data_IF_195636499228
#
_entry.id   IF_195636499228
#
_cell.length_a   1.000
_cell.length_b   1.000
_cell.length_c   1.000
_cell.angle_alpha   90.00
_cell.angle_beta   90.00
_cell.angle_gamma   90.00
#
_symmetry.space_group_name_H-M   'P 1'
#
loop_
_entity.id
_entity.type
_entity.pdbx_description
1 polymer ?
#
# COMPACT_ATOMS: atom_id res chain seq x y z
N UNK A 1 -20.58 -3.56 22.29
CA UNK A 1 -20.02 -4.31 20.82
C UNK A 1 -18.88 -3.63 20.67
N UNK A 2 -17.77 -4.07 20.52
CA UNK A 2 -16.65 -3.45 19.48
C UNK A 2 -17.35 -3.07 17.97
N UNK A 3 -16.21 -1.35 17.76
CA UNK A 3 -16.83 -1.25 16.51
C UNK A 3 -16.64 -1.95 15.39
N UNK A 4 -16.82 -2.08 14.09
CA UNK A 4 -16.08 -2.68 13.19
C UNK A 4 -15.95 -1.94 11.83
N UNK A 5 -14.31 -1.60 11.15
CA UNK A 5 -13.99 -0.48 10.70
C UNK A 5 -13.72 -1.86 9.28
N UNK A 6 -14.35 -1.16 8.34
CA UNK A 6 -14.12 -1.84 6.35
C UNK A 6 -13.14 -0.72 5.71
N UNK A 7 -12.10 -1.59 5.52
CA UNK A 7 -11.19 -0.63 4.78
C UNK A 7 -11.16 -1.46 3.27
N UNK A 8 -11.40 -0.51 1.87
CA UNK A 8 -11.71 -0.97 0.53
C UNK A 8 -10.48 -0.44 -0.02
N UNK A 9 -9.73 -1.34 -0.65
CA UNK A 9 -8.48 -1.37 -1.18
C UNK A 9 -7.47 -1.47 -0.42
N UNK A 10 -6.14 -2.28 -0.89
CA UNK A 10 -5.28 -2.52 0.08
C UNK A 10 -3.99 -2.11 -0.97
N UNK A 11 -3.90 -0.55 -1.74
CA UNK A 11 -3.00 0.08 -1.87
C UNK A 11 -2.23 0.59 -1.24
N UNK A 12 -1.47 2.22 -1.28
CA UNK A 12 -0.68 2.79 -0.48
C UNK A 12 -2.05 3.38 0.89
N UNK A 13 -2.39 3.77 0.43
CA UNK A 13 -4.05 4.51 1.20
C UNK A 13 -4.29 3.43 2.54
N UNK A 14 -4.66 2.21 2.16
CA UNK A 14 -5.59 1.21 2.74
C UNK A 14 -4.26 0.88 3.79
N UNK A 15 -3.19 0.34 3.36
CA UNK A 15 -1.97 0.06 4.35
C UNK A 15 -1.73 1.16 4.73
N UNK A 16 -1.03 2.23 5.03
CA UNK A 16 -1.41 3.37 5.98
C UNK A 16 -2.66 3.52 5.93
N UNK A 17 -3.87 2.80 6.18
CA UNK A 17 -4.82 3.30 7.49
C UNK A 17 -5.08 1.94 8.33
N UNK A 18 -4.45 0.70 8.24
CA UNK A 18 -3.75 -0.59 8.72
C UNK A 18 -2.85 -0.49 10.17
N UNK A 19 -1.99 0.73 9.00
CA UNK A 19 -0.90 0.93 10.12
C UNK A 19 -1.21 1.84 11.37
N UNK A 20 -2.25 3.05 10.67
CA UNK A 20 -2.36 3.66 11.55
C UNK A 20 -2.66 3.30 12.58
N UNK A 21 -3.53 1.92 12.58
CA UNK A 21 -4.30 1.05 13.75
C UNK A 21 -3.63 0.76 14.38
N UNK A 22 -2.69 -0.31 13.57
CA UNK A 22 -1.55 -0.86 14.54
C UNK A 22 -0.80 0.11 15.35
N UNK A 23 -0.76 1.50 14.87
CA UNK A 23 0.95 1.94 15.45
C UNK A 23 -0.01 2.21 16.65
N UNK A 24 -1.79 2.70 17.23
CA UNK A 24 -2.66 3.18 17.62
C UNK A 24 -2.39 2.07 18.86
N UNK A 25 -2.68 0.37 18.54
CA UNK A 25 -2.70 -0.82 19.33
C UNK A 25 -1.38 -0.74 19.77
N UNK A 26 -0.63 -0.58 19.29
CA UNK A 26 1.03 -0.55 19.76
C UNK A 26 1.50 0.24 20.91
N UNK A 27 0.74 1.54 21.07
CA UNK A 27 1.09 2.19 22.37
C UNK A 27 -0.28 1.73 23.44
N UNK A 28 -1.02 0.78 23.32
CA UNK A 28 -2.08 0.96 24.49
C UNK A 28 -3.31 0.89 24.10
N UNK A 29 -3.60 1.52 22.95
CA UNK A 29 -4.94 2.02 22.65
C UNK A 29 -6.04 0.95 22.39
N UNK A 30 -7.16 0.74 22.51
CA UNK A 30 -8.75 0.18 22.20
C UNK A 30 -9.01 0.14 20.72
N UNK A 31 -8.30 -0.41 19.75
CA UNK A 31 -8.69 -0.85 18.52
C UNK A 31 -9.98 -1.25 18.41
N UNK A 32 -10.58 -0.60 16.76
CA UNK A 32 -11.82 -1.40 16.61
C UNK A 32 -11.68 -2.84 15.62
N UNK A 33 -12.50 -3.98 15.70
CA UNK A 33 -11.86 -4.92 14.30
C UNK A 33 -11.81 -4.34 12.70
N UNK A 34 -11.09 -4.91 12.07
CA UNK A 34 -10.99 -3.82 10.98
C UNK A 34 -10.72 -5.34 10.18
N UNK A 35 -11.04 -5.03 9.11
CA UNK A 35 -11.07 -5.84 7.82
C UNK A 35 -11.11 -5.07 6.59
N UNK A 36 -9.90 -5.11 5.70
CA UNK A 36 -9.68 -4.97 4.73
C UNK A 36 -10.28 -5.75 3.82
N UNK A 37 -10.77 -5.39 2.70
CA UNK A 37 -10.84 -6.34 1.26
C UNK A 37 -10.41 -5.44 0.14
N UNK A 38 -9.41 -6.20 -0.61
CA UNK A 38 -8.91 -6.14 -2.04
C UNK A 38 -9.32 -7.06 -2.90
N UNK A 39 -9.44 -6.14 -4.26
CA UNK A 39 -9.85 -7.29 -4.88
C UNK A 39 -9.12 -8.02 -6.00
N UNK A 40 -7.34 -7.54 -5.51
CA UNK A 40 -6.58 -8.17 -6.46
C UNK A 40 -5.40 -9.18 -5.56
N UNK A 41 -4.88 -9.96 -6.01
CA UNK A 41 -4.51 -11.40 -5.50
C UNK A 41 -3.28 -10.75 -4.42
N UNK A 42 -2.78 -9.78 -4.40
CA UNK A 42 -1.84 -8.97 -3.62
C UNK A 42 -1.92 -7.20 -3.42
N UNK A 43 -1.25 -6.82 -2.36
CA UNK A 43 -1.61 -5.76 -2.22
C UNK A 43 -0.60 -4.66 -2.76
N UNK A 44 -0.85 -3.46 -2.36
CA UNK A 44 -0.01 -2.11 -3.25
C UNK A 44 -0.81 -1.61 -4.64
N UNK A 45 -1.80 -1.75 -4.31
CA UNK A 45 -3.24 -1.29 -5.59
C UNK A 45 -1.94 -0.99 -6.97
N UNK A 46 -1.56 0.49 -7.25
CA UNK A 46 -1.25 0.65 -8.64
C UNK A 46 0.29 -0.32 -8.70
N UNK A 47 1.31 0.18 -7.32
CA UNK A 47 2.07 -0.64 -7.55
C UNK A 47 2.11 -1.95 -7.74
N UNK A 48 1.45 -2.63 -8.03
CA UNK A 48 1.25 -4.30 -8.33
C UNK A 48 0.80 -4.26 -9.66
N UNK A 49 2.27 -3.93 -10.15
CA UNK A 49 2.34 -4.70 -11.63
C UNK A 49 1.63 -5.96 -12.34
N UNK A 50 0.71 -5.46 -13.53
CA UNK A 50 0.36 -7.12 -14.25
C UNK A 50 0.38 -6.68 -15.77
N UNK A 51 0.25 -7.81 -16.49
CA UNK A 51 0.63 -7.62 -17.81
C UNK A 51 -0.82 -7.53 -18.31
N UNK A 52 -1.93 -8.18 -17.42
CA UNK A 52 -3.06 -8.14 -17.88
C UNK A 52 -3.68 -6.64 -18.63
N UNK A 53 -4.29 -6.51 -19.01
CA UNK A 53 -5.35 -5.15 -19.44
C UNK A 53 -6.41 -5.76 -19.62
N UNK A 54 -7.66 -4.30 -19.79
CA UNK A 54 -9.16 -4.66 -19.68
C UNK A 54 -9.59 -5.43 -18.58
N UNK A 55 -9.81 -6.77 -18.62
CA UNK A 55 -10.32 -7.35 -17.79
C UNK A 55 -9.20 -7.86 -16.78
N UNK A 56 -9.25 -8.63 -15.45
CA UNK A 56 -8.56 -9.34 -14.71
C UNK A 56 -9.00 -11.12 -15.33
N UNK A 57 -8.53 -12.11 -14.38
CA UNK A 57 -8.94 -13.44 -14.15
C UNK A 57 -9.92 -14.08 -14.06
N UNK A 58 -10.51 -12.91 -13.35
CA UNK A 58 -12.22 -13.02 -12.31
C UNK A 58 -13.05 -11.83 -13.52
N UNK A 59 -12.35 -11.36 -14.83
CA UNK A 59 -13.48 -10.74 -15.21
C UNK A 59 -14.11 -9.40 -14.83
N UNK A 60 -13.33 -9.21 -13.46
CA UNK A 60 -13.04 -7.38 -13.37
C UNK A 60 -11.95 -6.61 -14.09
N UNK A 61 -12.70 -5.13 -14.24
CA UNK A 61 -11.76 -4.49 -14.63
C UNK A 61 -9.96 -4.11 -14.19
N UNK A 62 -9.12 -4.49 -15.02
CA UNK A 62 -7.68 -3.80 -14.36
C UNK A 62 -7.87 -3.01 -13.69
N UNK A 63 -6.75 -3.44 -12.36
CA UNK A 63 -7.08 -1.79 -11.02
C UNK A 63 -5.68 -1.34 -11.69
N UNK A 64 -4.41 -2.01 -12.76
CA UNK A 64 -3.20 -1.40 -12.64
C UNK A 64 -3.04 -0.24 -13.92
N UNK A 65 -2.33 0.52 -13.45
CA UNK A 65 -2.36 1.62 -14.50
C UNK A 65 -0.64 2.26 -15.14
N UNK A 66 0.51 0.98 -14.10
CA UNK A 66 1.58 0.96 -14.16
C UNK A 66 2.28 0.30 -15.15
N UNK A 67 3.36 0.95 -15.70
CA UNK A 67 4.07 0.01 -17.15
C UNK A 67 5.03 -0.30 -16.85
N UNK A 68 5.69 -1.28 -17.62
CA UNK A 68 7.26 -1.86 -17.49
C UNK A 68 7.99 -0.50 -17.87
N UNK A 69 9.45 -0.78 -17.08
CA UNK A 69 10.53 0.41 -17.12
C UNK A 69 9.49 1.41 -16.44
N UNK A 70 8.60 1.46 -15.72
CA UNK A 70 8.38 2.94 -15.11
C UNK A 70 9.31 2.59 -13.78
N UNK A 71 9.85 4.13 -13.60
CA UNK A 71 10.39 4.76 -12.15
C UNK A 71 9.95 5.32 -11.25
N UNK A 72 10.01 6.08 -10.73
CA UNK A 72 9.35 7.44 -9.64
C UNK A 72 9.52 8.14 -10.54
N UNK A 73 8.22 9.01 -10.35
CA UNK A 73 8.19 10.21 -11.01
C UNK A 73 8.64 11.57 -10.08
N UNK A 74 9.23 11.70 -9.10
CA UNK A 74 9.72 12.61 -8.33
C UNK A 74 10.32 11.82 -7.60
N UNK A 75 11.40 12.57 -6.63
CA UNK A 75 12.35 12.38 -5.69
C UNK A 75 11.87 11.87 -4.73
N UNK A 76 12.22 10.06 -4.12
CA UNK A 76 11.83 9.80 -3.36
C UNK A 76 11.92 9.70 -1.44
N UNK A 77 12.55 11.05 -1.95
CA UNK A 77 12.70 11.91 -0.22
C UNK A 77 11.48 13.04 -0.21
N UNK A 78 10.74 13.41 -1.00
CA UNK A 78 9.46 13.91 -1.33
C UNK A 78 8.69 12.80 -0.78
N UNK A 79 8.46 11.56 -0.53
CA UNK A 79 7.53 10.56 -0.45
C UNK A 79 7.90 9.29 0.43
N UNK A 80 8.91 9.60 1.37
CA UNK A 80 9.45 8.58 2.18
C UNK A 80 8.48 8.74 3.86
N UNK A 81 8.34 7.63 4.02
CA UNK A 81 7.48 7.35 5.57
C UNK A 81 8.46 7.90 6.59
N UNK A 82 7.51 9.17 7.23
CA UNK A 82 8.12 9.68 8.73
C UNK A 82 8.26 8.19 9.73
N UNK A 83 7.56 7.11 9.64
CA UNK A 83 7.78 6.41 10.37
C UNK A 83 8.47 5.17 10.00
N UNK A 84 8.76 5.25 8.64
CA UNK A 84 9.78 3.94 8.28
C UNK A 84 10.65 4.65 7.09
N UNK A 85 11.72 4.51 7.13
CA UNK A 85 12.97 5.23 6.01
C UNK A 85 13.56 4.31 5.40
N UNK A 86 13.87 5.26 4.01
CA UNK A 86 14.30 4.36 3.39
C UNK A 86 15.99 3.45 3.94
N UNK A 87 16.66 4.43 4.36
CA UNK A 87 17.62 3.81 4.81
C UNK A 87 17.46 2.06 6.26
N UNK A 88 16.38 2.49 6.90
CA UNK A 88 15.76 1.45 7.62
C UNK A 88 15.78 0.33 6.42
N UNK A 89 14.93 0.16 5.51
CA UNK A 89 14.59 -0.79 5.00
C UNK A 89 15.49 -1.25 3.81
N UNK A 90 16.41 -0.50 3.17
CA UNK A 90 17.12 -0.94 2.46
C UNK A 90 18.98 -1.18 3.01
N UNK A 91 19.06 -0.64 4.04
CA UNK A 91 20.09 -0.83 5.20
C UNK A 91 21.29 0.12 3.69
N UNK A 92 21.33 0.59 3.06
CA UNK A 92 22.38 1.42 2.07
C UNK A 92 22.00 2.90 1.50
N UNK A 93 22.27 3.88 1.26
CA UNK A 93 21.84 4.86 -0.03
C UNK A 93 21.33 4.36 -1.30
N UNK A 94 20.09 4.44 -1.70
CA UNK A 94 20.09 4.36 -2.97
C UNK A 94 19.87 5.60 -3.99
N UNK A 95 19.38 5.54 -5.05
CA UNK A 95 19.52 6.73 -6.05
C UNK A 95 17.82 7.53 -5.30
N UNK A 96 17.92 8.95 -5.67
CA UNK A 96 16.70 9.44 -5.41
C UNK A 96 15.31 9.31 -6.23
N UNK A 97 15.65 8.85 -7.68
CA UNK A 97 14.83 7.74 -8.68
C UNK A 97 15.11 6.14 -8.52
N UNK A 98 14.33 5.77 -7.77
CA UNK A 98 14.40 4.50 -7.78
C UNK A 98 13.40 3.73 -8.87
#
# INVERSE_FOLDING_TARGET
MKSRVAVIGAGPSGLAQLRAFKSAADKGAEIPEIVCFEKQSDWGGLWNYTWRTGLDEHGDPVHGSMYRYLWSNGPKECLEFADYTFEEHFGRPIASYP
#
